data_IF_202208735141
#
_entry.id   IF_202208735141
#
_cell.length_a   1.000
_cell.length_b   1.000
_cell.length_c   1.000
_cell.angle_alpha   90.00
_cell.angle_beta   90.00
_cell.angle_gamma   90.00
#
_symmetry.space_group_name_H-M   'P 1'
#
loop_
_entity.id
_entity.type
_entity.pdbx_description
1 polymer ?
#
# COMPACT_ATOMS: atom_id res chain seq x y z
N UNK A 1 -2.56 15.30 21.10
CA UNK A 1 -3.62 15.85 21.81
C UNK A 1 -3.59 14.82 22.60
N UNK A 2 -4.53 14.87 23.86
CA UNK A 2 -4.48 13.76 25.09
C UNK A 2 -5.66 13.12 24.92
N UNK A 3 -6.07 12.10 25.04
CA UNK A 3 -7.01 11.32 24.60
C UNK A 3 -8.06 12.00 25.11
N UNK A 4 -8.74 12.67 26.40
CA UNK A 4 -9.28 12.93 27.48
C UNK A 4 -9.74 14.46 26.21
N UNK A 5 -9.04 15.00 25.28
CA UNK A 5 -9.56 15.98 25.04
C UNK A 5 -9.94 15.85 23.14
N UNK A 6 -9.73 14.61 22.37
CA UNK A 6 -10.49 14.75 21.43
C UNK A 6 -11.29 14.00 22.15
N UNK A 7 -11.42 13.27 23.15
CA UNK A 7 -12.94 12.58 23.89
C UNK A 7 -14.59 13.62 23.84
N UNK A 8 -13.45 14.54 24.57
CA UNK A 8 -14.09 15.96 24.70
C UNK A 8 -14.51 16.56 23.82
N UNK A 9 -13.90 16.76 22.28
CA UNK A 9 -13.94 17.39 21.16
C UNK A 9 -14.94 16.40 20.43
N UNK A 10 -15.02 15.18 20.48
CA UNK A 10 -16.03 14.37 20.04
C UNK A 10 -17.42 14.83 20.78
N UNK A 11 -17.59 14.91 21.75
CA UNK A 11 -18.97 14.77 23.21
C UNK A 11 -19.41 16.78 22.30
N UNK A 12 -18.05 17.62 22.33
CA UNK A 12 -18.95 19.16 22.20
C UNK A 12 -19.19 18.78 20.55
N UNK A 13 -18.86 17.92 19.35
CA UNK A 13 -19.28 17.98 18.47
C UNK A 13 -21.07 17.24 18.17
N UNK A 14 -21.33 16.12 19.25
CA UNK A 14 -22.32 15.79 19.48
C UNK A 14 -23.17 16.70 19.68
N UNK A 15 -23.34 17.26 20.75
CA UNK A 15 -24.36 18.81 21.10
C UNK A 15 -24.47 19.52 20.51
N UNK A 16 -23.55 19.95 19.89
CA UNK A 16 -23.50 20.77 18.63
C UNK A 16 -24.52 20.13 17.59
N UNK A 17 -24.50 18.96 16.98
CA UNK A 17 -25.10 18.35 16.33
C UNK A 17 -26.64 18.90 16.96
N UNK A 18 -26.72 17.66 17.92
CA UNK A 18 -28.19 17.77 18.20
C UNK A 18 -28.83 18.77 18.68
N UNK A 19 -28.05 19.62 19.14
CA UNK A 19 -28.83 21.27 19.54
C UNK A 19 -29.22 21.76 17.90
N UNK A 20 -28.70 21.92 16.74
CA UNK A 20 -28.67 22.02 15.89
C UNK A 20 -29.72 21.59 15.05
N UNK A 21 -30.14 20.27 15.13
CA UNK A 21 -31.08 19.54 14.68
C UNK A 21 -32.65 19.93 15.61
N UNK A 22 -32.07 19.83 17.16
CA UNK A 22 -33.48 20.12 17.85
C UNK A 22 -34.15 21.41 17.65
N UNK A 23 -33.29 22.48 17.51
CA UNK A 23 -34.26 24.00 17.57
C UNK A 23 -35.25 23.73 16.06
N UNK A 24 -35.39 23.19 15.03
CA UNK A 24 -35.78 23.25 13.70
C UNK A 24 -37.08 22.38 14.22
N UNK A 25 -36.68 21.24 15.09
CA UNK A 25 -37.77 20.56 15.43
C UNK A 25 -38.92 21.19 15.87
N UNK A 26 -38.16 22.05 17.64
CA UNK A 26 -39.28 22.75 17.98
C UNK A 26 -40.31 23.66 17.68
N UNK A 27 -39.54 23.97 16.51
CA UNK A 27 -40.23 24.86 15.80
C UNK A 27 -41.56 24.52 14.85
N UNK A 28 -41.26 23.28 14.02
CA UNK A 28 -41.94 22.70 12.98
C UNK A 28 -43.05 21.78 13.94
N UNK A 29 -42.81 21.41 14.85
CA UNK A 29 -43.42 20.15 15.85
C UNK A 29 -43.72 20.69 16.54
N UNK A 30 -43.48 21.59 17.50
CA UNK A 30 -44.15 21.85 18.91
C UNK A 30 -44.80 23.67 18.76
N UNK A 31 -44.66 24.19 17.45
CA UNK A 31 -44.96 25.31 16.90
C UNK A 31 -44.48 26.50 18.13
N UNK A 32 -43.07 26.50 18.58
CA UNK A 32 -42.52 27.58 18.86
C UNK A 32 -41.73 28.70 17.50
N UNK A 33 -41.30 29.63 18.25
CA UNK A 33 -41.15 30.72 17.18
C UNK A 33 -39.66 30.32 16.34
N UNK A 34 -40.26 31.00 15.02
CA UNK A 34 -38.89 30.59 13.96
C UNK A 34 -37.79 31.22 14.64
N UNK A 35 -37.94 31.93 15.18
CA UNK A 35 -36.69 32.92 15.87
C UNK A 35 -35.46 31.96 16.00
N UNK A 36 -35.66 30.60 16.52
CA UNK A 36 -34.80 29.07 16.75
C UNK A 36 -34.30 29.31 15.77
N UNK A 37 -34.28 29.26 14.60
CA UNK A 37 -33.89 29.06 13.29
C UNK A 37 -32.09 29.25 13.03
N UNK A 38 -32.03 30.90 13.88
CA UNK A 38 -31.21 31.37 14.02
C UNK A 38 -29.76 30.50 15.35
N UNK A 39 -30.12 30.54 15.90
CA UNK A 39 -29.47 29.83 16.72
C UNK A 39 -29.09 28.36 16.42
N UNK A 40 -30.08 27.48 15.80
CA UNK A 40 -30.00 26.80 15.34
C UNK A 40 -28.89 26.40 13.69
N UNK A 41 -28.65 27.44 13.11
CA UNK A 41 -27.97 27.04 11.76
C UNK A 41 -26.35 27.59 12.26
N UNK A 42 -26.24 28.51 13.34
CA UNK A 42 -25.12 29.07 13.92
C UNK A 42 -24.44 27.41 15.06
N UNK A 43 -25.27 26.53 15.05
CA UNK A 43 -25.27 25.55 16.05
C UNK A 43 -24.68 24.49 14.78
N UNK A 44 -25.17 23.86 13.86
CA UNK A 44 -24.73 23.28 12.44
C UNK A 44 -23.63 24.03 12.11
N UNK A 45 -22.92 25.32 11.86
CA UNK A 45 -21.91 26.00 11.30
C UNK A 45 -20.87 25.55 12.31
N UNK A 46 -21.28 26.08 13.41
CA UNK A 46 -20.22 25.22 14.70
C UNK A 46 -19.72 23.71 14.56
N UNK A 47 -20.62 22.58 14.47
CA UNK A 47 -20.74 20.92 14.79
C UNK A 47 -19.65 21.28 12.71
N UNK A 48 -19.89 21.56 11.81
CA UNK A 48 -19.13 21.61 10.70
C UNK A 48 -17.53 21.65 11.01
N UNK A 49 -17.52 23.29 11.49
CA UNK A 49 -15.77 23.82 11.88
C UNK A 49 -15.29 22.83 13.34
N UNK A 50 -15.95 22.21 14.24
CA UNK A 50 -15.83 21.04 15.32
C UNK A 50 -15.31 19.89 14.46
N UNK A 51 -15.86 19.28 13.13
CA UNK A 51 -15.40 18.08 12.73
C UNK A 51 -13.73 18.47 11.82
N UNK A 52 -13.28 19.81 11.42
CA UNK A 52 -12.12 20.57 11.11
C UNK A 52 -10.61 20.32 12.08
N UNK A 53 -11.14 20.33 13.26
CA UNK A 53 -10.49 20.02 14.21
C UNK A 53 -9.90 18.21 14.59
N UNK A 54 -10.26 17.84 14.08
CA UNK A 54 -9.94 16.55 13.93
C UNK A 54 -8.71 15.97 13.24
N UNK A 55 -7.59 15.37 13.71
CA UNK A 55 -6.33 15.31 13.06
C UNK A 55 -6.15 14.12 12.15
N UNK A 56 -7.19 13.37 12.09
CA UNK A 56 -7.67 12.19 11.09
C UNK A 56 -8.37 12.26 9.63
N UNK A 57 -8.37 11.70 8.79
CA UNK A 57 -8.62 11.55 7.56
C UNK A 57 -10.34 11.32 8.25
N UNK A 58 -11.39 12.18 7.54
CA UNK A 58 -12.47 12.77 7.38
C UNK A 58 -13.04 11.16 7.73
N UNK A 59 -13.48 10.75 6.94
CA UNK A 59 -14.40 9.35 6.70
C UNK A 59 -13.91 8.77 8.11
N UNK A 60 -12.87 8.33 8.63
CA UNK A 60 -12.33 7.52 10.20
C UNK A 60 -12.98 8.03 11.05
N UNK A 61 -13.07 10.08 11.47
CA UNK A 61 -13.45 10.87 12.21
C UNK A 61 -15.18 10.95 12.08
N UNK A 62 -16.26 10.09 11.06
CA UNK A 62 -17.40 10.33 11.16
C UNK A 62 -17.70 9.09 11.70
N UNK A 63 -17.07 7.89 11.44
CA UNK A 63 -17.41 6.61 11.87
C UNK A 63 -16.68 6.53 13.42
N UNK A 64 -15.87 7.48 14.23
CA UNK A 64 -15.79 7.40 15.11
C UNK A 64 -16.62 7.93 16.09
N UNK A 65 -17.10 9.20 15.63
CA UNK A 65 -17.83 10.16 16.06
C UNK A 65 -19.42 9.91 16.25
N UNK A 66 -19.71 9.30 15.05
CA UNK A 66 -21.08 8.39 15.30
C UNK A 66 -21.41 7.48 16.31
N UNK A 67 -20.68 6.47 17.30
CA UNK A 67 -20.16 5.87 18.36
C UNK A 67 -20.76 6.66 19.43
N UNK A 68 -19.85 7.97 19.46
CA UNK A 68 -20.20 9.29 20.49
C UNK A 68 -21.57 9.44 20.39
N UNK A 69 -22.23 10.04 19.01
CA UNK A 69 -23.18 10.43 18.92
C UNK A 69 -24.29 9.56 19.51
N UNK A 70 -24.54 8.54 19.32
CA UNK A 70 -25.54 7.30 19.71
C UNK A 70 -25.55 7.14 21.21
N UNK A 71 -24.25 7.68 21.84
CA UNK A 71 -24.22 7.96 23.81
C UNK A 71 -24.63 9.16 24.11
N UNK A 72 -24.58 10.16 23.08
CA UNK A 72 -25.22 11.84 23.91
C UNK A 72 -26.55 11.83 23.25
N UNK A 73 -26.78 11.05 22.10
CA UNK A 73 -28.25 10.89 22.23
C UNK A 73 -29.19 10.34 22.52
N UNK A 74 -28.49 9.06 23.37
CA UNK A 74 -29.29 8.25 24.31
C UNK A 74 -29.59 9.21 25.58
N UNK A 75 -28.45 10.03 25.95
CA UNK A 75 -28.41 10.63 27.41
C UNK A 75 -29.55 11.98 27.23
N UNK A 76 -29.25 12.70 25.90
CA UNK A 76 -30.22 13.98 25.55
C UNK A 76 -31.82 13.42 25.67
N UNK A 77 -32.50 11.91 25.11
CA UNK A 77 -33.85 11.37 24.78
C UNK A 77 -33.61 10.94 26.59
N UNK A 78 -32.91 11.14 27.53
CA UNK A 78 -33.38 10.97 29.02
C UNK A 78 -33.33 12.42 29.72
N UNK A 79 -32.56 13.07 29.78
CA UNK A 79 -32.10 14.70 30.08
C UNK A 79 -33.62 15.60 29.83
N UNK A 80 -33.70 15.37 28.15
CA UNK A 80 -34.09 16.58 27.90
C UNK A 80 -35.46 16.09 27.67
N UNK A 81 -36.05 14.96 26.57
CA UNK A 81 -37.58 14.80 26.20
C UNK A 81 -38.06 13.87 27.80
N UNK A 82 -36.58 13.70 28.57
CA UNK A 82 -37.65 12.86 29.95
C UNK A 82 -38.23 11.34 30.14
N UNK A 83 -37.35 10.66 28.82
CA UNK A 83 -38.23 9.65 28.50
C UNK A 83 -36.87 8.35 28.56
N UNK A 84 -37.21 7.59 29.79
CA UNK A 84 -36.54 6.70 30.58
C UNK A 84 -35.74 5.80 29.56
N UNK A 85 -34.16 5.63 29.28
CA UNK A 85 -33.53 4.67 28.45
C UNK A 85 -33.85 3.23 28.73
N UNK A 86 -34.36 2.42 27.71
CA UNK A 86 -34.34 0.82 28.11
C UNK A 86 -32.81 0.28 28.45
N UNK A 87 -33.14 -0.82 28.63
CA UNK A 87 -32.25 -1.73 28.98
C UNK A 87 -31.19 -2.25 27.67
N UNK A 88 -32.04 -2.34 26.30
CA UNK A 88 -32.06 -2.50 25.02
C UNK A 88 -31.15 -1.15 24.49
N UNK A 89 -31.51 -0.06 24.46
CA UNK A 89 -30.85 1.17 24.01
C UNK A 89 -29.14 1.19 24.78
N UNK A 90 -29.08 0.97 26.21
CA UNK A 90 -28.05 0.85 27.13
C UNK A 90 -27.32 -0.33 26.14
N UNK A 91 -27.97 -1.53 25.99
CA UNK A 91 -26.86 -2.58 25.19
C UNK A 91 -26.38 -1.83 23.33
N UNK A 92 -27.06 -0.91 23.02
CA UNK A 92 -27.51 -0.21 21.49
C UNK A 92 -25.99 0.56 21.37
N UNK A 93 -26.03 1.65 22.94
CA UNK A 93 -24.91 2.46 22.75
C UNK A 93 -23.44 1.38 23.34
N UNK A 94 -23.73 0.65 23.84
CA UNK A 94 -22.34 -0.39 24.19
C UNK A 94 -21.91 -1.14 22.82
N UNK A 95 -22.43 -1.46 22.38
CA UNK A 95 -22.45 -2.42 20.83
C UNK A 95 -22.15 -0.94 19.67
N UNK A 96 -22.34 0.38 19.98
CA UNK A 96 -22.05 1.40 19.26
C UNK A 96 -20.56 1.97 19.54
N UNK A 97 -20.27 2.11 20.64
CA UNK A 97 -19.02 2.14 21.07
C UNK A 97 -17.83 1.56 20.84
N UNK A 98 -18.74 0.14 21.23
CA UNK A 98 -17.45 -0.96 20.95
C UNK A 98 -16.86 -1.05 19.02
N UNK A 99 -17.89 -0.85 18.34
CA UNK A 99 -17.85 -0.06 16.85
C UNK A 99 -16.71 0.55 16.54
N UNK A 100 -17.21 1.73 17.16
CA UNK A 100 -16.33 3.20 17.20
C UNK A 100 -14.63 2.53 17.53
N UNK A 101 -15.14 1.84 18.95
CA UNK A 101 -13.39 1.40 19.40
C UNK A 101 -12.43 0.60 18.23
N UNK A 102 -13.56 -0.24 17.75
CA UNK A 102 -12.83 -0.96 16.82
C UNK A 102 -12.40 -0.29 15.68
N UNK A 103 -13.01 0.73 15.29
CA UNK A 103 -12.57 1.66 14.01
C UNK A 103 -11.07 2.32 14.03
N UNK A 104 -11.56 2.78 15.25
CA UNK A 104 -10.38 3.59 16.03
C UNK A 104 -9.23 2.78 16.42
N UNK A 105 -9.32 1.79 16.75
CA UNK A 105 -8.24 0.80 17.57
C UNK A 105 -7.64 -0.17 15.59
N UNK A 106 -8.68 0.06 15.02
CA UNK A 106 -8.45 -0.58 13.91
C UNK A 106 -7.37 -0.32 13.46
N UNK A 107 -6.41 -1.52 13.02
CA UNK A 107 -4.88 -1.41 13.09
C UNK A 107 -4.85 -0.53 12.04
N UNK A 108 -3.57 1.25 11.75
CA UNK A 108 -3.14 1.45 11.65
C UNK A 108 -2.05 0.52 10.73
N UNK A 109 -2.82 -0.31 9.84
CA UNK A 109 -2.14 -1.73 9.30
C UNK A 109 -1.39 -1.15 8.10
N UNK A 110 -0.86 0.17 7.65
CA UNK A 110 0.23 0.72 7.05
C UNK A 110 1.42 0.83 8.07
N UNK A 111 1.38 0.04 8.94
CA UNK A 111 2.74 -0.65 9.91
C UNK A 111 3.18 -1.92 9.00
N UNK A 112 4.35 -1.88 8.05
CA UNK A 112 4.84 -3.27 8.01
C UNK A 112 5.28 -3.71 9.20
N UNK A 113 4.26 -4.64 9.42
CA UNK A 113 4.90 -5.82 10.53
C UNK A 113 5.97 -6.56 10.58
N UNK A 114 6.71 -7.07 10.81
CA UNK A 114 7.80 -8.09 11.00
C UNK A 114 6.67 -9.13 10.67
N UNK A 115 6.99 -10.16 9.53
CA UNK A 115 5.88 -10.88 9.63
C UNK A 115 6.63 -11.71 10.53
N UNK A 116 5.66 -12.16 12.09
CA UNK A 116 5.92 -13.21 12.55
C UNK A 116 4.76 -14.70 12.89
N UNK A 117 5.61 -15.25 12.04
CA UNK A 117 5.10 -16.68 11.86
C UNK A 117 3.95 -17.29 12.48
N UNK A 118 2.65 -17.22 11.67
CA UNK A 118 1.82 -18.30 11.79
C UNK A 118 2.10 -19.32 11.07
N UNK A 119 2.44 -20.24 12.46
CA UNK A 119 2.50 -21.82 11.83
C UNK A 119 1.25 -22.27 11.40
N UNK A 120 1.17 -23.42 10.28
CA UNK A 120 -0.36 -23.41 9.72
C UNK A 120 -0.64 -24.41 10.64
N UNK A 121 -2.00 -23.93 11.24
CA UNK A 121 -2.66 -25.34 11.32
C UNK A 121 -3.97 -25.26 10.34
N UNK A 122 -4.02 -26.22 9.19
CA UNK A 122 -4.64 -27.00 8.14
C UNK A 122 -6.00 -27.66 8.84
N UNK A 123 -6.64 -26.66 9.61
CA UNK A 123 -8.34 -27.84 9.63
C UNK A 123 -9.40 -27.42 8.18
N UNK A 124 -9.30 -28.02 7.76
CA UNK A 124 -10.44 -28.40 6.15
C UNK A 124 -11.86 -27.46 6.91
N UNK A 125 -12.51 -26.51 6.41
CA UNK A 125 -13.60 -26.57 6.60
C UNK A 125 -14.47 -25.71 5.45
N UNK A 126 -15.07 -26.40 5.12
CA UNK A 126 -16.09 -26.29 3.49
C UNK A 126 -16.86 -25.36 3.91
N UNK A 127 -16.75 -24.06 3.68
CA UNK A 127 -17.72 -22.91 3.30
C UNK A 127 -17.34 -22.11 2.13
N UNK A 128 -18.13 -22.60 1.09
CA UNK A 128 -18.03 -21.68 -0.06
C UNK A 128 -19.65 -20.48 0.33
N UNK A 129 -18.92 -19.47 0.33
CA UNK A 129 -19.68 -18.24 0.23
C UNK A 129 -19.49 -18.01 -1.04
N UNK A 130 -20.81 -18.69 -2.01
CA UNK A 130 -21.12 -18.05 -3.22
C UNK A 130 -21.57 -16.69 -3.38
N UNK A 131 -21.19 -15.71 -3.85
CA UNK A 131 -21.27 -14.55 -4.16
C UNK A 131 -22.04 -14.38 -5.48
N UNK A 132 -23.60 -14.24 -5.60
CA UNK A 132 -24.29 -13.71 -6.38
C UNK A 132 -23.98 -12.46 -6.79
N UNK A 133 -22.92 -12.16 -7.72
CA UNK A 133 -23.17 -11.16 -8.26
C UNK A 133 -24.00 -10.87 -9.16
N UNK A 134 -25.56 -10.18 -9.25
CA UNK A 134 -26.53 -9.66 -10.07
C UNK A 134 -26.00 -8.38 -11.03
N UNK A 135 -26.22 -8.42 -11.89
CA UNK A 135 -25.80 -7.78 -12.74
C UNK A 135 -26.97 -6.82 -12.75
N UNK A 136 -26.08 -5.64 -12.84
CA UNK A 136 -27.43 -3.75 -12.64
C UNK A 136 -26.82 -3.74 -14.73
N UNK A 137 -27.53 -3.66 -15.70
CA UNK A 137 -27.27 -3.37 -16.67
C UNK A 137 -26.69 -1.64 -16.83
N UNK A 138 -25.77 -1.05 -17.12
CA UNK A 138 -26.11 0.40 -18.02
C UNK A 138 -26.33 -0.27 -19.88
N UNK A 139 -27.37 0.48 -19.95
CA UNK A 139 -28.06 0.59 -20.97
C UNK A 139 -26.96 1.47 -21.80
N UNK A 140 -26.96 0.85 -23.56
CA UNK A 140 -27.03 1.70 -24.85
C UNK A 140 -25.85 3.04 -25.18
N UNK A 141 -24.88 3.32 -25.93
CA UNK A 141 -24.72 3.73 -26.93
C UNK A 141 -24.55 2.87 -28.06
N UNK A 142 -25.15 3.14 -28.92
CA UNK A 142 -24.76 2.27 -30.26
C UNK A 142 -24.09 3.19 -31.31
N UNK A 143 -23.24 2.80 -31.97
CA UNK A 143 -22.56 3.04 -33.16
C UNK A 143 -22.40 1.84 -34.12
N UNK A 144 -22.74 1.14 -34.56
CA UNK A 144 -22.14 0.51 -36.13
C UNK A 144 -21.10 1.25 -36.74
N UNK A 145 -20.17 0.59 -37.40
CA UNK A 145 -20.10 -0.76 -38.10
C UNK A 145 -18.40 -0.82 -38.52
N UNK A 146 -18.42 -1.97 -38.52
CA UNK A 146 -17.41 -2.37 -40.10
C UNK A 146 -16.70 -3.61 -40.01
N UNK A 147 -17.18 -4.60 -40.20
CA UNK A 147 -16.33 -5.94 -40.11
C UNK A 147 -17.42 -6.74 -42.13
N UNK A 148 -16.42 -7.01 -42.86
CA UNK A 148 -16.64 -8.41 -43.03
C UNK A 148 -14.74 -8.64 -43.15
N UNK A 149 -14.19 -10.09 -43.32
CA UNK A 149 -14.56 -11.42 -43.19
C UNK A 149 -13.66 -11.97 -43.04
N UNK A 150 -13.73 -13.83 -42.28
CA UNK A 150 -13.10 -14.58 -42.69
C UNK A 150 -11.98 -14.84 -43.10
N UNK A 151 -10.57 -15.82 -42.86
CA UNK A 151 -10.46 -16.92 -42.82
C UNK A 151 -9.80 -17.49 -41.84
N UNK A 152 -9.94 -19.01 -41.50
CA UNK A 152 -9.03 -19.77 -40.97
C UNK A 152 -9.62 -21.30 -41.88
N UNK A 153 -9.38 -22.67 -41.62
CA UNK A 153 -7.20 -22.75 -40.93
C UNK A 153 -6.77 -23.58 -41.81
N UNK A 154 -5.35 -24.33 -41.40
CA UNK A 154 -4.65 -25.12 -42.13
C UNK A 154 -3.14 -25.22 -40.69
N UNK A 155 -3.17 -26.17 -40.19
CA UNK A 155 -2.96 -27.61 -40.30
C UNK A 155 -1.40 -27.67 -40.70
N UNK A 156 -1.05 -29.21 -40.49
CA UNK A 156 0.56 -29.67 -40.16
C UNK A 156 2.00 -28.98 -39.95
N UNK A 157 2.22 -30.12 -38.99
CA UNK A 157 2.83 -31.57 -39.09
C UNK A 157 4.59 -30.89 -39.14
N UNK A 158 5.55 -31.12 -38.07
CA UNK A 158 6.05 -32.39 -38.31
C UNK A 158 7.35 -32.53 -39.27
N UNK A 159 8.30 -32.18 -38.63
CA UNK A 159 9.59 -32.69 -38.81
C UNK A 159 11.07 -32.98 -38.04
N UNK A 160 11.10 -34.32 -37.61
CA UNK A 160 12.08 -34.76 -36.75
C UNK A 160 13.06 -35.10 -38.10
N UNK A 161 14.30 -34.39 -38.60
CA UNK A 161 15.84 -35.09 -38.90
C UNK A 161 16.84 -35.53 -37.77
N UNK A 162 16.68 -36.48 -37.57
CA UNK A 162 17.87 -37.15 -36.82
C UNK A 162 19.06 -37.41 -37.74
N UNK A 163 20.17 -36.96 -37.07
CA UNK A 163 21.66 -37.39 -37.79
C UNK A 163 22.66 -37.68 -36.38
N UNK A 164 23.20 -39.18 -35.81
CA UNK A 164 23.82 -39.35 -34.75
C UNK A 164 25.30 -39.58 -35.08
N UNK A 165 26.39 -39.90 -34.31
CA UNK A 165 26.93 -39.32 -33.43
C UNK A 165 28.67 -39.14 -33.81
N UNK A 166 29.23 -38.20 -32.62
CA UNK A 166 30.06 -38.59 -33.24
C UNK A 166 31.10 -38.94 -30.75
N UNK A 167 31.35 -39.40 -30.55
CA UNK A 167 32.44 -39.82 -29.36
C UNK A 167 33.65 -38.68 -28.99
N UNK A 168 33.60 -38.18 -28.01
CA UNK A 168 34.89 -37.92 -27.33
C UNK A 168 34.75 -37.73 -25.90
N UNK A 169 35.51 -38.52 -24.74
CA UNK A 169 35.98 -39.06 -23.63
C UNK A 169 36.57 -37.54 -23.18
N UNK A 170 36.03 -37.51 -21.79
CA UNK A 170 36.69 -36.28 -20.57
C UNK A 170 36.12 -36.52 -19.57
N UNK A 171 36.47 -36.65 -18.48
CA UNK A 171 36.51 -37.03 -17.26
C UNK A 171 35.86 -35.64 -16.35
N UNK A 172 35.08 -36.33 -14.77
CA UNK A 172 34.58 -35.46 -14.26
C UNK A 172 35.10 -34.69 -13.64
N UNK A 173 34.55 -33.51 -12.82
CA UNK A 173 34.88 -32.50 -11.43
C UNK A 173 33.46 -32.26 -10.76
N UNK A 174 33.37 -32.90 -9.88
CA UNK A 174 33.06 -32.21 -8.55
C UNK A 174 32.18 -31.40 -8.51
N UNK A 175 30.77 -31.59 -8.15
CA UNK A 175 29.90 -30.99 -7.18
C UNK A 175 30.71 -31.21 -5.59
N UNK A 176 30.46 -29.76 -5.10
CA UNK A 176 30.87 -30.27 -3.62
C UNK A 176 31.23 -28.30 -3.80
N UNK A 177 30.14 -26.97 -3.31
CA UNK A 177 29.93 -27.46 -1.56
C UNK A 177 28.00 -26.34 -1.80
N UNK A 178 27.11 -27.07 -1.25
CA UNK A 178 26.41 -26.72 -0.36
C UNK A 178 25.95 -26.41 1.26
N UNK A 179 27.00 -25.31 1.52
CA UNK A 179 26.88 -25.23 3.25
C UNK A 179 25.61 -25.13 4.10
N UNK A 180 25.76 -25.72 4.68
CA UNK A 180 24.32 -25.91 5.71
C UNK A 180 24.70 -25.12 7.14
N UNK A 181 23.81 -23.98 7.27
CA UNK A 181 24.18 -23.21 8.27
C UNK A 181 23.30 -24.16 9.40
N UNK A 182 24.16 -23.85 10.40
CA UNK A 182 24.17 -24.56 11.70
C UNK A 182 24.72 -23.26 12.82
N UNK A 183 24.09 -23.06 14.23
CA UNK A 183 24.10 -21.93 14.79
C UNK A 183 25.85 -22.32 15.41
N UNK A 184 26.15 -21.15 15.79
CA UNK A 184 27.47 -21.21 17.08
C UNK A 184 27.38 -19.66 17.20
N UNK A 185 26.95 -18.99 18.55
CA UNK A 185 27.80 -18.22 19.02
C UNK A 185 28.97 -17.99 19.40
N UNK A 186 29.88 -17.01 18.72
CA UNK A 186 31.37 -16.89 19.71
C UNK A 186 31.46 -15.44 19.02
N UNK A 187 31.63 -14.69 19.76
CA UNK A 187 32.11 -13.14 19.81
C UNK A 187 33.43 -13.13 19.22
N UNK A 188 33.96 -12.41 18.29
CA UNK A 188 35.37 -11.65 18.01
C UNK A 188 35.20 -10.45 17.10
N UNK A 189 35.40 -9.37 17.44
CA UNK A 189 35.80 -7.84 17.14
C UNK A 189 36.86 -7.99 16.11
N UNK A 190 36.94 -7.45 15.28
CA UNK A 190 38.29 -7.33 14.31
C UNK A 190 37.66 -5.98 13.17
N UNK A 191 38.19 -5.39 12.34
CA UNK A 191 37.74 -4.21 11.92
C UNK A 191 36.95 -4.22 11.18
N UNK A 192 35.53 -3.45 10.84
CA UNK A 192 34.29 -3.73 10.03
C UNK A 192 34.50 -3.20 9.35
N UNK A 193 34.96 -4.09 7.72
CA UNK A 193 34.77 -3.59 6.80
C UNK A 193 33.05 -3.30 6.30
N UNK A 194 33.25 -2.28 5.39
CA UNK A 194 32.09 -1.52 5.24
C UNK A 194 30.74 -2.38 4.87
N UNK A 195 29.43 -2.22 6.17
CA UNK A 195 28.43 -3.19 6.31
C UNK A 195 28.01 -3.24 4.61
N UNK A 196 27.94 -4.83 3.82
CA UNK A 196 27.50 -4.93 2.98
C UNK A 196 25.94 -4.69 2.42
N UNK A 197 26.10 -4.02 1.94
CA UNK A 197 24.04 -2.92 2.20
C UNK A 197 23.90 -4.15 0.83
N UNK A 198 23.06 -4.66 1.60
CA UNK A 198 21.93 -5.73 1.10
C UNK A 198 20.30 -5.48 0.98
N UNK A 199 19.82 -5.57 -0.55
CA UNK A 199 18.87 -5.34 -1.14
C UNK A 199 17.56 -6.54 -0.40
N UNK A 200 17.04 -6.39 0.68
CA UNK A 200 16.07 -7.08 0.44
C UNK A 200 14.76 -7.69 -0.26
N UNK A 201 14.72 -8.49 -1.02
CA UNK A 201 13.07 -8.88 -1.57
C UNK A 201 12.45 -10.00 -0.95
N UNK A 202 11.56 -9.18 -0.48
CA UNK A 202 10.52 -9.74 0.50
C UNK A 202 9.10 -10.04 0.13
N UNK A 203 8.23 -10.67 0.78
CA UNK A 203 7.00 -10.59 0.43
C UNK A 203 6.30 -11.72 -0.35
N UNK A 204 5.24 -11.18 -0.85
CA UNK A 204 4.78 -12.54 -2.22
C UNK A 204 5.30 -12.30 -3.68
N UNK A 205 6.47 -12.47 -3.58
CA UNK A 205 7.89 -13.61 -4.60
C UNK A 205 7.87 -14.52 -4.14
N UNK A 206 8.14 -15.67 -5.27
CA UNK A 206 7.94 -17.09 -5.14
C UNK A 206 9.60 -17.03 -4.34
N UNK A 207 10.45 -16.40 -4.70
CA UNK A 207 12.05 -16.86 -4.16
C UNK A 207 12.40 -15.65 -3.42
N UNK A 208 11.97 -15.21 -2.20
CA UNK A 208 12.32 -14.28 -1.73
C UNK A 208 14.51 -14.11 -1.62
N UNK A 209 14.86 -13.08 -1.49
CA UNK A 209 16.48 -13.11 -1.66
C UNK A 209 16.80 -11.81 -1.08
N UNK A 210 18.43 -11.41 -0.87
CA UNK A 210 19.01 -10.63 -0.72
C UNK A 210 20.14 -10.42 -1.84
N UNK A 211 20.14 -9.22 -2.35
CA UNK A 211 21.29 -8.87 -3.39
C UNK A 211 22.08 -7.67 -2.82
N UNK A 212 23.41 -8.91 -2.76
CA UNK A 212 24.91 -7.50 -2.45
C UNK A 212 24.67 -6.61 -3.75
N UNK A 213 25.49 -5.45 -3.93
CA UNK A 213 25.65 -4.82 -4.81
C UNK A 213 26.49 -5.33 -5.92
N UNK A 214 27.32 -6.59 -5.47
CA UNK A 214 27.78 -6.81 -6.74
C UNK A 214 26.92 -7.98 -7.70
N UNK A 215 25.44 -8.66 -6.85
CA UNK A 215 24.98 -9.19 -7.74
C UNK A 215 23.66 -8.44 -8.56
N UNK A 216 23.77 -7.17 -7.93
CA UNK A 216 22.75 -5.87 -8.75
C UNK A 216 23.94 -5.57 -10.11
N UNK A 217 25.06 -5.25 -9.80
CA UNK A 217 26.01 -5.16 -10.96
C UNK A 217 26.26 -6.24 -11.94
N UNK A 218 25.46 -7.32 -11.81
CA UNK A 218 25.85 -8.39 -12.56
C UNK A 218 24.65 -8.86 -13.47
N UNK A 219 23.88 -7.94 -13.14
CA UNK A 219 22.28 -7.61 -13.97
C UNK A 219 22.39 -6.79 -15.08
N UNK A 220 21.74 -6.78 -15.85
CA UNK A 220 21.54 -6.16 -17.26
C UNK A 220 21.85 -3.99 -16.50
N UNK A 221 22.71 -3.60 -17.15
CA UNK A 221 23.38 -2.48 -16.83
C UNK A 221 22.58 -1.12 -17.50
N UNK A 222 21.83 -0.05 -16.32
CA UNK A 222 21.03 0.71 -17.10
C UNK A 222 21.43 2.09 -16.60
N UNK A 223 21.84 2.68 -17.73
CA UNK A 223 22.24 4.02 -17.42
C UNK A 223 21.54 5.16 -17.76
N UNK A 224 20.88 5.97 -16.81
CA UNK A 224 20.16 7.12 -16.94
C UNK A 224 21.42 8.47 -17.28
N UNK A 225 21.09 9.42 -18.44
CA UNK A 225 21.88 10.37 -18.66
C UNK A 225 22.04 11.70 -17.76
N UNK A 226 21.66 12.79 -18.08
CA UNK A 226 21.86 13.87 -17.32
C UNK A 226 20.56 14.12 -17.02
N UNK A 227 20.03 13.92 -15.54
CA UNK A 227 18.72 13.94 -14.66
C UNK A 227 18.81 14.83 -13.35
N UNK A 228 17.48 15.67 -14.24
CA UNK A 228 16.83 16.86 -12.83
C UNK A 228 16.24 16.21 -11.76
N UNK A 229 16.69 15.85 -10.92
CA UNK A 229 15.56 15.88 -9.21
C UNK A 229 15.00 16.80 -9.00
N UNK A 230 13.60 16.75 -9.72
CA UNK A 230 12.48 17.91 -9.16
C UNK A 230 11.81 17.30 -7.51
N UNK A 231 11.76 18.31 -6.49
CA UNK A 231 11.14 18.03 -5.36
C UNK A 231 9.40 17.28 -6.23
N UNK A 232 8.51 17.39 -4.84
CA UNK A 232 7.06 17.84 -5.14
C UNK A 232 6.24 18.92 -5.11
N UNK A 233 7.39 19.60 -4.91
CA UNK A 233 6.71 21.53 -5.58
C UNK A 233 7.41 22.10 -7.21
N UNK A 234 8.40 21.03 -7.54
CA UNK A 234 8.68 21.41 -9.17
C UNK A 234 9.99 21.79 -8.95
N UNK A 235 10.87 22.30 -7.61
CA UNK A 235 12.09 22.64 -7.52
C UNK A 235 12.50 21.55 -7.79
N UNK A 236 13.80 22.51 -8.71
CA UNK A 236 15.03 21.48 -8.91
C UNK A 236 16.18 21.76 -7.36
N UNK A 237 16.10 19.89 -6.85
CA UNK A 237 16.58 19.41 -5.54
C UNK A 237 18.64 19.05 -6.05
N UNK A 238 18.48 18.61 -7.41
CA UNK A 238 19.55 18.23 -7.38
C UNK A 238 20.03 18.19 -9.33
N UNK A 239 20.95 18.24 -9.68
CA UNK A 239 21.36 18.32 -11.26
C UNK A 239 22.42 16.69 -11.11
N UNK A 240 22.27 15.64 -12.06
CA UNK A 240 22.80 14.78 -12.18
C UNK A 240 23.80 14.74 -12.99
N UNK A 241 24.77 14.31 -13.58
CA UNK A 241 25.17 14.15 -14.83
C UNK A 241 24.79 12.64 -15.84
N UNK A 242 25.08 11.84 -14.77
CA UNK A 242 24.73 10.19 -14.73
C UNK A 242 23.85 9.65 -13.22
N UNK A 243 23.14 8.38 -14.18
CA UNK A 243 23.15 7.28 -12.92
C UNK A 243 23.37 6.17 -13.59
N UNK A 244 23.81 5.06 -12.76
CA UNK A 244 23.25 3.84 -13.35
C UNK A 244 23.40 3.02 -12.07
N UNK A 245 22.38 1.47 -12.79
CA UNK A 245 21.93 0.80 -12.12
C UNK A 245 20.91 -0.44 -12.87
N UNK A 246 20.50 -1.49 -11.85
CA UNK A 246 19.65 -2.49 -12.69
C UNK A 246 18.12 -1.95 -12.58
N UNK A 247 17.37 -2.49 -13.69
CA UNK A 247 16.13 -2.24 -13.81
C UNK A 247 15.08 -2.50 -12.03
N UNK A 248 14.38 -2.49 -11.65
CA UNK A 248 13.81 -2.49 -10.20
C UNK A 248 12.76 -3.92 -11.44
N UNK A 249 12.06 -4.00 -12.19
CA UNK A 249 11.50 -5.06 -12.72
C UNK A 249 12.73 -6.90 -12.61
N UNK A 250 13.45 -6.38 -13.12
CA UNK A 250 14.92 -7.17 -13.31
C UNK A 250 15.17 -8.38 -11.88
N UNK A 251 14.69 -7.35 -11.15
CA UNK A 251 15.10 -7.54 -9.59
C UNK A 251 13.88 -8.39 -9.03
N UNK A 252 13.07 -7.84 -9.53
CA UNK A 252 11.65 -8.65 -8.82
C UNK A 252 11.41 -9.89 -9.45
N UNK A 253 11.91 -10.10 -11.02
CA UNK A 253 11.62 -11.24 -12.04
C UNK A 253 12.72 -12.40 -11.61
N UNK A 254 14.43 -12.30 -11.17
CA UNK A 254 15.03 -12.54 -10.64
C UNK A 254 14.57 -13.82 -9.28
N UNK A 255 13.75 -13.26 -8.55
CA UNK A 255 12.97 -13.49 -7.40
C UNK A 255 11.58 -14.30 -8.10
N UNK A 256 11.31 -14.49 -9.38
CA UNK A 256 10.41 -15.43 -10.09
C UNK A 256 8.80 -13.93 -9.75
N UNK A 257 9.29 -13.32 -9.69
CA UNK A 257 7.69 -12.24 -9.15
C UNK A 257 6.81 -12.48 -11.09
N UNK A 258 7.17 -12.51 -11.85
CA UNK A 258 6.23 -12.67 -13.31
C UNK A 258 6.04 -13.51 -13.61
N UNK A 259 6.37 -15.24 -12.62
CA UNK A 259 6.43 -16.17 -12.60
C UNK A 259 4.61 -16.00 -12.24
N UNK A 260 4.30 -15.41 -11.23
CA UNK A 260 2.88 -15.29 -10.57
C UNK A 260 1.41 -15.31 -11.63
N UNK A 261 0.63 -15.74 -11.25
CA UNK A 261 -1.15 -15.41 -12.23
C UNK A 261 -1.05 -14.15 -12.11
N UNK A 262 -1.59 -13.77 -13.29
CA UNK A 262 -1.57 -12.62 -13.80
C UNK A 262 -2.97 -11.88 -12.71
N UNK A 263 -3.78 -12.52 -12.50
CA UNK A 263 -5.07 -12.29 -11.19
C UNK A 263 -4.53 -11.71 -9.96
N UNK A 264 -3.34 -12.14 -9.96
CA UNK A 264 -3.06 -11.98 -8.38
C UNK A 264 -1.84 -10.57 -8.80
N UNK A 265 -0.98 -10.27 -9.61
CA UNK A 265 -0.36 -10.02 -10.01
C UNK A 265 -0.76 -8.00 -10.03
N UNK A 266 -2.32 -7.98 -10.87
CA UNK A 266 -3.11 -7.18 -11.24
C UNK A 266 -3.61 -6.38 -9.67
N UNK A 267 -3.32 -7.05 -8.78
CA UNK A 267 -3.89 -6.55 -7.07
C UNK A 267 -2.68 -6.15 -6.16
N UNK A 268 -1.40 -6.38 -7.03
CA UNK A 268 -0.71 -6.45 -5.75
C UNK A 268 0.06 -4.82 -5.72
N UNK A 269 0.57 -5.05 -4.68
CA UNK A 269 1.48 -3.63 -4.95
C UNK A 269 3.09 -3.77 -4.27
N UNK A 270 4.20 -2.89 -5.26
CA UNK A 270 5.62 -3.13 -4.95
C UNK A 270 5.77 -2.05 -3.98
N UNK A 271 6.32 -1.95 -2.63
CA UNK A 271 6.77 -1.24 -2.09
C UNK A 271 7.97 -1.24 -2.13
N UNK A 272 8.95 -0.31 -2.06
CA UNK A 272 10.51 0.03 -2.14
C UNK A 272 10.45 0.83 -0.37
N UNK A 273 11.66 0.22 0.25
CA UNK A 273 11.87 1.28 1.21
C UNK A 273 13.02 1.50 1.91
N UNK A 274 13.32 2.80 1.92
CA UNK A 274 13.92 3.28 2.39
C UNK A 274 15.17 3.04 3.93
N UNK A 275 16.16 3.23 3.88
CA UNK A 275 16.36 3.08 5.70
C UNK A 275 16.22 3.81 6.53
N UNK A 276 15.77 5.39 5.80
CA UNK A 276 14.80 6.27 6.38
C UNK A 276 13.37 5.93 7.01
N UNK A 277 12.91 5.11 6.13
CA UNK A 277 11.57 4.81 6.44
C UNK A 277 10.62 5.23 5.51
N UNK A 278 11.46 5.89 4.44
CA UNK A 278 10.54 6.62 3.71
C UNK A 278 10.14 5.36 2.49
N UNK A 279 9.22 5.21 2.20
CA UNK A 279 8.20 4.14 1.24
C UNK A 279 8.30 4.88 -0.44
N UNK A 280 8.56 4.44 -1.39
CA UNK A 280 8.12 4.49 -3.32
C UNK A 280 7.79 3.43 -3.57
N UNK A 281 6.08 3.68 -3.93
CA UNK A 281 5.31 2.18 -3.92
C UNK A 281 5.29 2.58 -5.67
N UNK A 282 4.57 1.24 -6.75
CA UNK A 282 4.72 0.76 -7.92
C UNK A 282 3.44 -0.63 -7.78
N UNK A 283 2.45 0.07 -8.60
CA UNK A 283 1.32 -1.53 -9.24
C UNK A 283 2.73 -2.06 -10.20
N UNK A 284 1.71 -2.80 -10.17
CA UNK A 284 2.60 -4.21 -11.71
C UNK A 284 2.25 -3.75 -12.76
N UNK A 285 1.50 -3.31 -12.83
CA UNK A 285 1.00 -2.47 -14.33
C UNK A 285 1.63 -1.27 -14.69
N UNK A 286 2.49 -0.32 -13.79
CA UNK A 286 3.34 0.78 -14.12
C UNK A 286 4.67 0.05 -13.89
N UNK A 287 5.33 -0.69 -13.35
CA UNK A 287 6.49 -1.36 -13.37
C UNK A 287 6.24 -2.53 -14.98
N UNK A 288 5.15 -2.81 -15.57
CA UNK A 288 5.43 -4.31 -16.54
C UNK A 288 4.73 -3.68 -17.57
N UNK A 289 3.54 -2.55 -17.60
CA UNK A 289 3.17 -2.08 -18.67
C UNK A 289 2.81 -1.11 -19.08
N UNK A 290 3.97 -0.13 -18.25
CA UNK A 290 4.30 1.42 -18.69
C UNK A 290 5.45 1.47 -18.73
N UNK A 291 6.09 3.00 -18.93
CA UNK A 291 7.30 3.39 -19.15
C UNK A 291 7.80 3.51 -17.76
N UNK A 292 7.37 3.74 -16.96
CA UNK A 292 7.66 3.74 -16.24
C UNK A 292 8.80 2.65 -15.11
N UNK A 293 8.32 1.45 -15.39
CA UNK A 293 8.76 0.58 -15.57
C UNK A 293 10.32 0.36 -15.83
N UNK A 294 10.17 0.95 -17.44
CA UNK A 294 11.74 0.77 -18.33
C UNK A 294 12.45 2.14 -17.26
N UNK A 295 12.42 2.43 -16.62
CA UNK A 295 13.26 3.51 -15.97
C UNK A 295 13.34 3.72 -14.25
N UNK A 296 12.62 2.68 -14.00
CA UNK A 296 12.87 2.30 -12.41
C UNK A 296 13.80 1.91 -12.09
N UNK A 297 14.88 2.44 -11.46
CA UNK A 297 15.70 1.64 -11.83
C UNK A 297 16.49 1.70 -9.69
N UNK A 298 17.28 1.02 -9.54
CA UNK A 298 18.13 -0.04 -8.00
C UNK A 298 19.16 0.38 -8.42
N UNK A 299 19.57 2.19 -8.11
CA UNK A 299 20.86 2.60 -8.41
C UNK A 299 21.96 1.93 -7.55
N UNK A 300 23.59 2.23 -8.03
CA UNK A 300 24.65 1.73 -7.24
C UNK A 300 25.70 2.32 -7.53
N UNK A 301 25.48 3.46 -8.68
CA UNK A 301 26.40 4.57 -9.22
C UNK A 301 25.79 5.59 -9.63
N UNK A 302 26.31 6.39 -9.20
CA UNK A 302 26.35 8.31 -9.61
C UNK A 302 27.79 8.58 -10.33
N UNK A 303 27.53 9.85 -11.41
CA UNK A 303 28.27 10.04 -12.14
C UNK A 303 29.50 9.15 -12.47
N UNK A 304 29.55 8.02 -12.70
CA UNK A 304 30.83 6.90 -13.25
C UNK A 304 31.49 6.58 -11.21
N UNK A 305 31.03 7.08 -10.43
CA UNK A 305 31.45 6.54 -9.28
C UNK A 305 30.49 5.65 -8.26
N UNK A 306 30.64 5.80 -6.74
CA UNK A 306 30.18 4.98 -5.89
C UNK A 306 28.89 6.12 -5.61
N UNK A 307 27.89 5.52 -5.23
CA UNK A 307 26.73 6.40 -4.76
C UNK A 307 27.25 7.38 -3.33
N UNK A 308 27.26 8.27 -3.44
CA UNK A 308 27.66 9.44 -2.34
C UNK A 308 27.41 8.94 -0.90
N UNK A 309 27.60 9.23 0.08
CA UNK A 309 27.21 8.85 1.62
C UNK A 309 26.08 9.02 2.15
N UNK A 310 25.70 10.21 1.46
CA UNK A 310 23.76 10.76 2.15
C UNK A 310 22.85 10.25 0.95
N UNK A 311 23.16 9.53 0.17
CA UNK A 311 22.14 8.69 -0.28
C UNK A 311 22.34 7.15 -0.48
N UNK A 312 23.00 6.62 0.71
CA UNK A 312 23.26 5.53 1.07
C UNK A 312 23.52 4.76 0.26
N UNK A 313 23.83 3.65 -0.01
CA UNK A 313 24.58 2.21 -0.20
C UNK A 313 24.02 2.02 -1.76
N UNK A 314 22.78 1.74 -1.61
CA UNK A 314 21.66 1.44 -2.89
C UNK A 314 20.77 2.70 -2.83
N UNK A 315 20.42 3.02 -3.86
CA UNK A 315 19.46 4.16 -4.10
C UNK A 315 17.85 3.38 -4.86
N UNK A 316 16.88 3.96 -5.15
CA UNK A 316 16.02 3.58 -6.25
C UNK A 316 15.43 4.82 -6.78
N UNK A 317 15.09 5.11 -8.33
CA UNK A 317 14.83 6.00 -8.97
C UNK A 317 13.65 5.52 -9.67
N UNK A 318 12.52 6.71 -9.93
CA UNK A 318 12.01 6.29 -11.10
C UNK A 318 11.59 7.30 -11.87
N UNK A 319 12.77 7.30 -13.05
CA UNK A 319 13.10 8.43 -13.74
C UNK A 319 12.13 8.98 -15.24
N UNK A 320 11.02 8.30 -15.73
CA UNK A 320 9.91 8.55 -16.29
C UNK A 320 8.66 9.19 -15.90
N UNK A 321 8.72 9.24 -14.27
CA UNK A 321 7.93 10.14 -13.57
C UNK A 321 8.28 11.80 -13.78
N UNK A 322 6.63 12.56 -13.81
CA UNK A 322 6.71 13.71 -14.33
C UNK A 322 7.28 14.59 -12.62
N UNK A 323 7.52 14.52 -11.59
CA UNK A 323 8.14 14.91 -10.73
C UNK A 323 8.92 13.78 -10.13
N UNK A 324 10.40 13.32 -10.00
CA UNK A 324 11.02 12.20 -9.76
C UNK A 324 11.47 11.89 -8.30
N UNK A 325 11.49 13.57 -7.65
CA UNK A 325 11.72 13.44 -6.19
C UNK A 325 10.91 12.65 -5.04
N UNK A 326 9.43 12.35 -5.33
CA UNK A 326 8.86 11.35 -4.57
C UNK A 326 8.89 9.99 -4.66
N UNK A 327 9.79 9.42 -5.84
CA UNK A 327 9.95 8.29 -6.31
C UNK A 327 11.84 7.60 -6.31
N UNK A 328 12.39 9.11 -5.77
CA UNK A 328 13.96 9.30 -5.68
C UNK A 328 13.96 9.18 -4.21
N UNK A 329 14.54 7.39 -3.82
CA UNK A 329 14.67 6.65 -2.74
C UNK A 329 15.99 6.63 -2.31
N UNK A 330 16.29 7.31 -1.57
CA UNK A 330 17.78 6.92 -0.54
C UNK A 330 17.65 5.76 0.22
N UNK A 331 19.59 4.93 0.54
CA UNK A 331 19.19 4.01 1.51
C UNK A 331 18.55 2.96 1.64
N UNK A 332 18.09 2.17 -0.18
CA UNK A 332 17.27 1.24 -0.60
C UNK A 332 17.66 -0.02 -0.02
N UNK A 333 17.16 -0.52 0.98
CA UNK A 333 17.21 -1.52 1.62
C UNK A 333 16.39 -2.29 1.30
N UNK A 334 15.01 -2.30 1.21
CA UNK A 334 14.08 -3.42 1.06
C UNK A 334 13.07 -3.47 -0.09
N UNK A 335 12.70 -3.94 -1.17
CA UNK A 335 11.48 -4.52 -1.65
C UNK A 335 10.64 -5.35 -1.45
N UNK A 336 9.36 -5.26 -0.72
CA UNK A 336 8.04 -5.77 -0.24
C UNK A 336 6.92 -5.98 -1.06
N UNK A 337 6.80 -7.26 -1.96
CA UNK A 337 5.86 -7.58 -2.90
C UNK A 337 4.30 -7.68 -1.84
N UNK A 338 3.66 -7.03 -1.68
CA UNK A 338 2.49 -6.79 -0.72
C UNK A 338 0.98 -7.34 -1.94
N UNK A 339 0.81 -8.65 -1.59
CA UNK A 339 -0.71 -9.53 -2.38
C UNK A 339 -2.07 -8.66 -1.61
N UNK A 340 -2.98 -8.68 -2.18
CA UNK A 340 -4.38 -8.52 -1.45
C UNK A 340 -5.15 -8.89 -0.25
#
# INVERSE_FOLDING_TARGET
MDLLKTFALFVATALAEIIGCYLPYLWLRQGHSAWLLLPAAVSLALFAWLLTLHPTAAGRVYAAYGGVYIGVAVLWLWAVDKVQPSVTDWVGVGVSLLGMFIIMAGPRLVRLTPCERRQGHRIGGRFGFRYVGRNIAQSHFVDEAHTPARIAPAGCAAQNAGLSPADHRGTPMSLDAVVPVEPRCAASESPNPPASALLHVLGGVPRPAAFAREALERMARHDLGPTQVLCYSGRAVAQVDSYAGARLVDVLDACGFSERPRSELKRCVVVALGDDGYQAIFSWNELYNSTIGEKALVLYEKNGGPLEPHLGALCLISANDARLGPRHLRGLSQIAVKMP
#
